data_IF_513622827884
#
_entry.id   IF_513622827884
#
_cell.length_a   1.000
_cell.length_b   1.000
_cell.length_c   1.000
_cell.angle_alpha   90.00
_cell.angle_beta   90.00
_cell.angle_gamma   90.00
#
_symmetry.space_group_name_H-M   'P 1'
#
loop_
_entity.id
_entity.type
_entity.pdbx_description
1 polymer ?
#
# COMPACT_ATOMS: atom_id res chain seq x y z
N UNK A 1 -25.31 -26.18 3.86
CA UNK A 1 -25.84 -24.50 4.81
C UNK A 1 -25.87 -23.62 3.57
N UNK A 2 -26.82 -23.18 3.30
CA UNK A 2 -27.31 -22.49 1.93
C UNK A 2 -27.64 -21.27 2.89
N UNK A 3 -26.56 -19.83 2.27
CA UNK A 3 -26.90 -19.06 2.69
C UNK A 3 -27.35 -18.13 1.39
N UNK A 4 -28.69 -17.66 1.29
CA UNK A 4 -29.72 -16.91 1.09
C UNK A 4 -29.65 -15.25 1.14
N UNK A 5 -28.23 -14.99 -0.09
CA UNK A 5 -28.01 -14.01 0.30
C UNK A 5 -28.86 -12.15 -0.06
N UNK A 6 -30.09 -13.17 -0.57
CA UNK A 6 -31.60 -11.71 -0.85
C UNK A 6 -32.37 -11.97 0.26
N UNK A 7 -32.57 -12.32 0.97
CA UNK A 7 -33.20 -12.11 2.10
C UNK A 7 -32.34 -11.14 3.41
N UNK A 8 -30.86 -11.26 2.93
CA UNK A 8 -30.31 -10.28 3.71
C UNK A 8 -30.59 -9.07 4.11
N UNK A 9 -31.71 -8.63 4.98
CA UNK A 9 -32.00 -7.22 5.10
C UNK A 9 -31.02 -6.84 6.23
N UNK A 10 -29.61 -5.97 6.26
CA UNK A 10 -29.22 -5.32 7.37
C UNK A 10 -30.39 -4.49 7.95
N UNK A 11 -30.69 -3.77 9.34
CA UNK A 11 -31.36 -2.87 9.98
C UNK A 11 -30.03 -1.92 9.91
N UNK A 12 -30.02 -1.14 9.06
CA UNK A 12 -29.51 0.63 9.54
C UNK A 12 -30.20 1.56 9.68
N UNK A 13 -29.73 2.14 9.97
CA UNK A 13 -30.05 3.62 9.80
C UNK A 13 -29.28 4.11 8.49
N UNK A 14 -30.68 5.60 8.13
CA UNK A 14 -29.62 6.33 6.63
C UNK A 14 -27.87 6.60 6.90
N UNK A 15 -27.19 5.93 6.44
CA UNK A 15 -25.51 6.06 6.15
C UNK A 15 -25.45 7.54 5.78
N UNK A 16 -24.46 7.98 6.85
CA UNK A 16 -23.99 9.34 6.70
C UNK A 16 -22.93 9.58 5.74
N UNK A 17 -22.76 10.71 4.29
CA UNK A 17 -21.66 10.63 3.46
C UNK A 17 -20.49 10.18 3.91
N UNK A 18 -20.19 10.37 5.52
CA UNK A 18 -18.56 10.53 5.96
C UNK A 18 -18.02 8.99 6.54
N UNK A 19 -19.87 8.17 6.67
CA UNK A 19 -19.52 6.60 6.95
C UNK A 19 -19.55 6.04 5.65
N UNK A 20 -20.49 6.58 4.54
CA UNK A 20 -20.42 5.65 3.14
C UNK A 20 -18.94 5.89 2.57
N UNK A 21 -18.15 7.12 2.73
CA UNK A 21 -16.37 7.20 2.50
C UNK A 21 -15.36 6.13 3.08
N UNK A 22 -15.89 6.58 4.40
CA UNK A 22 -14.93 4.87 5.30
C UNK A 22 -15.30 3.64 4.89
N UNK A 23 -16.35 3.75 4.24
CA UNK A 23 -17.02 2.18 4.10
C UNK A 23 -16.18 1.50 2.73
N UNK A 24 -16.14 2.96 1.89
CA UNK A 24 -15.72 3.00 0.54
C UNK A 24 -13.87 2.58 0.68
N UNK A 25 -13.72 3.08 1.35
CA UNK A 25 -12.21 3.75 2.04
C UNK A 25 -11.58 1.58 2.40
N UNK A 26 -12.57 1.41 3.14
CA UNK A 26 -12.10 -0.03 3.94
C UNK A 26 -12.30 -1.00 2.40
N UNK A 27 -13.80 -0.90 1.79
CA UNK A 27 -13.49 -1.94 0.90
C UNK A 27 -12.22 -1.96 -0.05
N UNK A 28 -11.81 -0.74 -0.23
CA UNK A 28 -10.90 -0.42 -1.42
C UNK A 28 -9.54 -0.96 -1.19
N UNK A 29 -9.28 -0.53 0.77
CA UNK A 29 -8.43 -1.11 1.41
C UNK A 29 -8.06 -3.19 1.17
N UNK A 30 -9.09 -3.72 1.14
CA UNK A 30 -9.53 -5.25 1.62
C UNK A 30 -9.18 -5.78 0.04
N UNK A 31 -10.21 -5.27 -0.77
CA UNK A 31 -9.77 -5.26 -2.07
C UNK A 31 -8.19 -5.32 -2.58
N UNK A 32 -7.86 -4.47 -2.25
CA UNK A 32 -6.27 -4.58 -2.61
C UNK A 32 -5.57 -5.54 -1.56
N UNK A 33 -5.79 -6.23 -0.69
CA UNK A 33 -5.40 -7.58 -0.27
C UNK A 33 -5.72 -8.39 -0.60
N UNK A 34 -6.98 -8.75 -1.74
CA UNK A 34 -7.32 -9.99 -2.13
C UNK A 34 -7.04 -9.70 -3.59
N UNK A 35 -6.49 -8.44 -4.07
CA UNK A 35 -5.85 -8.45 -5.62
C UNK A 35 -4.03 -9.12 -4.97
N UNK A 36 -3.52 -8.36 -3.92
CA UNK A 36 -2.02 -8.73 -3.33
C UNK A 36 -2.38 -10.60 -3.26
N UNK A 37 -3.24 -11.28 -2.59
CA UNK A 37 -3.18 -12.73 -2.48
C UNK A 37 -3.47 -13.48 -3.47
N UNK A 38 -3.79 -12.87 -5.00
CA UNK A 38 -3.79 -13.30 -6.35
C UNK A 38 -2.52 -12.95 -7.08
N UNK A 39 -1.71 -11.85 -7.14
CA UNK A 39 -0.95 -11.46 -7.78
C UNK A 39 0.74 -11.82 -7.07
N UNK A 40 0.47 -11.95 -5.63
CA UNK A 40 1.77 -11.92 -5.02
C UNK A 40 1.60 -12.58 -4.00
N UNK A 41 1.16 -14.06 -4.51
CA UNK A 41 0.66 -15.17 -3.29
C UNK A 41 1.95 -15.65 -2.62
N UNK A 42 3.39 -15.60 -3.10
CA UNK A 42 4.70 -15.97 -2.53
C UNK A 42 5.22 -15.53 -1.51
N UNK A 43 4.36 -13.84 -1.68
CA UNK A 43 4.96 -13.01 -0.78
C UNK A 43 3.92 -12.81 0.14
N UNK A 44 2.82 -12.51 -0.34
CA UNK A 44 1.70 -12.70 0.81
C UNK A 44 1.64 -13.97 2.28
N UNK A 45 2.07 -15.16 1.54
CA UNK A 45 1.96 -16.74 2.31
C UNK A 45 3.10 -17.05 2.80
N UNK A 46 4.44 -16.36 2.85
CA UNK A 46 5.41 -16.76 3.06
C UNK A 46 6.04 -18.43 2.92
N UNK A 47 5.58 -18.57 1.38
CA UNK A 47 6.13 -19.47 0.87
C UNK A 47 6.51 -19.31 -0.16
N UNK A 48 8.15 -20.82 -0.41
CA UNK A 48 8.89 -20.65 -1.01
C UNK A 48 8.58 -21.60 -2.54
N UNK A 49 9.49 -21.44 -3.40
CA UNK A 49 9.56 -22.12 -4.56
C UNK A 49 9.20 -23.87 -4.44
N UNK A 50 9.60 -24.31 -3.20
CA UNK A 50 9.46 -25.98 -2.88
C UNK A 50 8.32 -26.45 -2.48
N UNK A 51 7.39 -25.15 -2.09
CA UNK A 51 5.61 -25.32 -1.77
C UNK A 51 5.96 -25.82 -0.14
N UNK A 52 7.27 -25.16 0.39
CA UNK A 52 7.19 -24.80 1.84
C UNK A 52 6.28 -23.86 2.33
N UNK A 53 5.39 -23.79 2.89
CA UNK A 53 4.95 -22.84 4.08
C UNK A 53 5.58 -22.31 5.17
N UNK A 54 5.74 -21.48 5.42
CA UNK A 54 6.09 -20.76 6.40
C UNK A 54 7.80 -20.67 6.61
N UNK A 55 7.93 -20.55 5.57
CA UNK A 55 9.89 -19.71 6.07
C UNK A 55 9.67 -18.37 6.50
N UNK A 56 10.25 -18.51 7.28
CA UNK A 56 10.46 -17.55 7.94
C UNK A 56 11.72 -16.02 7.30
N UNK A 57 10.94 -14.88 7.53
CA UNK A 57 11.37 -14.24 6.65
C UNK A 57 10.96 -13.97 5.11
N UNK A 58 9.99 -14.82 4.26
CA UNK A 58 9.72 -15.29 2.96
C UNK A 58 8.52 -14.38 2.78
N UNK A 59 7.97 -13.93 4.25
CA UNK A 59 6.47 -13.23 3.97
C UNK A 59 7.11 -11.42 3.57
N UNK A 60 6.47 -10.98 2.52
CA UNK A 60 6.80 -9.55 2.21
C UNK A 60 6.07 -8.59 3.90
N UNK A 61 6.87 -7.66 4.17
CA UNK A 61 6.84 -6.77 5.32
C UNK A 61 5.41 -6.54 5.44
N UNK A 62 5.00 -6.11 7.03
CA UNK A 62 3.63 -5.70 7.15
C UNK A 62 3.62 -4.30 6.58
N UNK A 63 4.34 -3.69 6.53
CA UNK A 63 4.44 -1.88 6.26
C UNK A 63 4.29 -1.58 4.50
N UNK A 64 4.65 -2.92 3.82
CA UNK A 64 4.03 -3.13 2.27
C UNK A 64 3.16 -3.69 2.22
N UNK A 65 2.55 -4.72 2.86
CA UNK A 65 1.28 -5.28 2.66
C UNK A 65 0.36 -4.28 3.06
N UNK A 66 0.24 -3.75 4.38
CA UNK A 66 -1.04 -2.62 4.67
C UNK A 66 -0.77 -1.28 3.85
N UNK A 67 0.46 -0.90 4.14
CA UNK A 67 0.99 0.35 3.24
C UNK A 67 0.31 0.29 2.16
N UNK A 68 1.04 -0.80 0.80
CA UNK A 68 -0.33 -0.25 -0.35
C UNK A 68 -1.64 -0.53 -0.33
N UNK A 69 -2.34 -1.14 0.70
CA UNK A 69 -3.45 -1.40 0.67
C UNK A 69 -3.96 0.02 1.63
N UNK A 70 -3.23 0.66 2.22
CA UNK A 70 -3.84 2.14 2.84
C UNK A 70 -3.94 3.03 1.56
N UNK A 71 -2.63 2.95 0.98
CA UNK A 71 -2.24 3.73 -0.03
C UNK A 71 -4.10 3.82 -1.45
N UNK A 72 -4.49 2.72 -1.51
CA UNK A 72 -5.58 2.23 -2.11
C UNK A 72 -6.41 2.90 -1.48
N UNK A 73 -7.19 3.06 0.16
CA UNK A 73 -7.87 3.59 0.81
C UNK A 73 -8.12 4.72 0.66
N UNK A 74 -6.98 5.73 1.27
CA UNK A 74 -6.53 6.77 1.56
C UNK A 74 -5.66 6.40 3.19
N UNK A 75 -4.57 6.84 3.31
CA UNK A 75 -3.99 7.11 4.35
C UNK A 75 -3.91 8.42 5.54
N UNK A 76 -4.96 9.61 5.51
CA UNK A 76 -5.10 11.14 6.15
C UNK A 76 -5.09 10.38 7.37
N UNK A 77 -6.29 9.28 7.65
CA UNK A 77 -6.43 8.99 9.42
C UNK A 77 -5.69 8.20 10.26
N UNK A 78 -4.41 7.70 9.17
CA UNK A 78 -4.44 6.73 10.32
C UNK A 78 -2.73 7.52 10.65
N UNK A 79 -2.01 8.57 9.49
CA UNK A 79 -1.25 9.20 10.06
C UNK A 79 -1.45 10.70 10.94
N UNK A 80 -2.78 10.94 10.83
CA UNK A 80 -3.54 12.14 11.44
C UNK A 80 -3.49 10.71 12.79
N UNK A 81 -3.81 9.91 13.51
CA UNK A 81 -4.20 9.14 14.61
C UNK A 81 -2.72 8.81 14.94
N UNK A 82 -1.12 8.52 13.99
CA UNK A 82 0.35 8.14 14.35
C UNK A 82 0.59 9.81 14.87
N UNK A 83 0.71 10.74 14.83
CA UNK A 83 0.98 11.73 14.70
C UNK A 83 0.67 12.37 16.03
N UNK A 84 -0.84 12.29 16.14
CA UNK A 84 -1.63 12.66 17.38
C UNK A 84 -0.98 12.01 18.62
N UNK A 85 -0.78 10.73 18.79
CA UNK A 85 -0.43 9.65 19.21
C UNK A 85 0.94 9.49 19.76
N UNK A 86 2.20 9.65 18.96
CA UNK A 86 3.39 9.95 18.75
C UNK A 86 3.94 11.13 19.07
N UNK A 87 3.31 12.36 18.98
CA UNK A 87 4.02 13.99 18.64
C UNK A 87 3.16 14.65 19.53
N UNK A 88 2.01 13.83 19.91
CA UNK A 88 0.84 14.97 20.68
C UNK A 88 -0.03 16.09 19.56
N UNK A 89 0.18 16.27 18.40
CA UNK A 89 -0.23 17.01 16.77
C UNK A 89 -1.22 16.02 16.20
N UNK A 90 -2.10 17.01 15.64
CA UNK A 90 -2.91 16.92 15.05
C UNK A 90 -2.66 17.36 13.28
N UNK A 91 -2.49 16.66 12.14
CA UNK A 91 -2.33 16.66 11.04
C UNK A 91 -3.10 18.32 10.92
N UNK A 92 -2.36 19.27 10.79
CA UNK A 92 -2.58 20.37 10.05
C UNK A 92 -1.51 21.22 9.46
N UNK A 93 -1.57 21.79 7.98
CA UNK A 93 -0.89 22.16 7.20
C UNK A 93 -0.09 23.39 7.99
N UNK A 94 -0.42 23.97 8.75
CA UNK A 94 0.44 25.22 9.42
C UNK A 94 1.60 25.19 10.36
N UNK A 95 0.81 23.54 11.56
CA UNK A 95 1.87 23.25 12.04
C UNK A 95 2.52 21.91 12.31
N UNK A 96 2.51 21.17 11.11
CA UNK A 96 2.97 20.06 11.01
C UNK A 96 4.71 20.40 10.16
N UNK A 97 5.53 20.04 11.08
CA UNK A 97 7.46 20.16 10.53
C UNK A 97 7.77 18.87 10.31
N UNK A 98 9.01 18.25 8.85
CA UNK A 98 9.62 17.44 9.17
C UNK A 98 10.39 16.93 10.13
N UNK A 99 10.82 17.27 11.48
CA UNK A 99 11.13 17.46 12.77
C UNK A 99 9.83 16.30 13.44
N UNK A 100 8.86 16.65 13.27
CA UNK A 100 7.36 15.57 14.32
C UNK A 100 7.25 14.58 13.21
N UNK A 101 7.63 14.44 11.84
CA UNK A 101 7.49 13.37 10.75
C UNK A 101 8.69 12.48 11.06
N UNK A 102 9.80 12.88 11.29
CA UNK A 102 10.88 12.27 11.12
C UNK A 102 10.90 11.41 12.75
N UNK A 103 10.55 12.33 13.84
CA UNK A 103 9.98 11.84 14.76
C UNK A 103 9.07 10.45 15.04
N UNK A 104 7.72 10.79 14.31
CA UNK A 104 6.89 9.87 14.31
C UNK A 104 7.26 8.33 13.77
N UNK A 105 8.27 8.32 12.36
CA UNK A 105 8.56 7.80 11.75
C UNK A 105 9.61 6.79 12.00
N UNK A 106 10.64 7.45 13.26
CA UNK A 106 11.36 7.12 14.19
C UNK A 106 11.21 6.17 14.80
N UNK A 107 9.77 6.24 15.35
CA UNK A 107 9.11 5.39 16.31
C UNK A 107 8.27 3.82 15.86
N UNK A 108 7.27 5.09 15.00
CA UNK A 108 6.87 3.68 13.88
C UNK A 108 7.58 3.42 12.37
N UNK A 109 8.68 2.87 12.81
CA UNK A 109 9.99 2.48 12.01
C UNK A 109 8.80 1.49 11.26
N UNK A 110 10.08 1.33 9.60
CA UNK A 110 9.74 -0.03 8.70
C UNK A 110 10.59 -1.13 9.18
N UNK A 111 11.88 -1.11 10.02
CA UNK A 111 12.48 -2.21 10.78
C UNK A 111 11.71 -3.06 11.26
N UNK A 112 11.22 -4.59 10.77
CA UNK A 112 10.87 -5.28 11.57
C UNK A 112 11.82 -5.78 12.38
N UNK A 113 11.01 -6.16 13.68
CA UNK A 113 11.92 -6.37 14.81
C UNK A 113 12.80 -5.52 15.67
N UNK A 114 12.39 -3.97 15.22
CA UNK A 114 12.90 -2.98 15.98
C UNK A 114 11.88 -2.65 16.67
N UNK A 115 10.14 -2.76 16.80
CA UNK A 115 9.29 -2.75 17.64
C UNK A 115 9.28 -2.95 19.00
N UNK A 116 9.15 -1.59 19.79
CA UNK A 116 9.13 -1.38 20.91
C UNK A 116 8.27 -3.34 21.56
N UNK A 117 7.04 -3.51 20.52
CA UNK A 117 6.27 -4.35 21.43
C UNK A 117 5.43 -4.98 19.95
N UNK A 118 5.76 -6.29 20.04
CA UNK A 118 4.89 -7.14 18.39
C UNK A 118 3.61 -7.18 18.59
N UNK A 119 2.85 -6.23 19.49
CA UNK A 119 1.47 -6.93 19.58
C UNK A 119 1.12 -5.10 19.76
N UNK A 120 1.58 -4.17 20.15
CA UNK A 120 1.11 -3.12 20.46
C UNK A 120 0.71 -2.08 19.01
N UNK A 121 -0.19 -0.99 19.22
CA UNK A 121 -0.36 -0.15 18.35
C UNK A 121 0.99 0.40 17.88
N UNK A 122 1.93 0.42 18.17
CA UNK A 122 2.99 1.18 17.32
C UNK A 122 3.20 0.08 16.31
N UNK A 123 3.15 -1.38 16.11
CA UNK A 123 3.16 -2.26 15.28
C UNK A 123 1.65 -1.72 14.36
N UNK A 124 0.76 -1.30 14.36
CA UNK A 124 -0.51 -0.93 13.77
C UNK A 124 0.32 0.38 12.94
N UNK A 125 0.59 1.61 13.32
CA UNK A 125 1.37 2.38 13.01
C UNK A 125 2.64 2.44 11.93
N UNK A 126 3.28 1.89 12.56
CA UNK A 126 4.43 1.29 11.57
C UNK A 126 3.89 0.37 10.21
N UNK A 127 2.84 -0.38 10.42
CA UNK A 127 2.30 -1.09 9.45
C UNK A 127 1.60 -0.12 8.14
N UNK A 128 0.18 0.60 9.49
CA UNK A 128 -0.81 1.09 8.12
C UNK A 128 0.30 2.79 7.87
N UNK A 129 0.62 3.80 8.87
CA UNK A 129 1.00 4.92 8.62
C UNK A 129 2.50 5.35 8.08
N UNK A 130 3.16 5.14 8.71
CA UNK A 130 4.62 4.75 7.82
C UNK A 130 4.54 4.03 6.69
N UNK A 131 3.63 2.68 6.88
CA UNK A 131 3.72 2.18 5.56
C UNK A 131 3.33 2.47 4.56
N UNK A 132 1.87 3.40 4.53
CA UNK A 132 1.88 3.84 3.57
C UNK A 132 2.59 5.31 3.08
N UNK A 133 3.37 5.93 3.97
CA UNK A 133 4.17 6.76 3.65
C UNK A 133 5.14 6.15 2.96
N UNK A 134 5.79 5.51 3.51
CA UNK A 134 7.01 4.84 2.47
C UNK A 134 6.28 4.39 1.22
N UNK A 135 5.09 3.66 0.98
CA UNK A 135 4.64 3.35 -0.05
C UNK A 135 4.40 4.53 -1.24
N UNK A 136 4.19 5.57 -0.27
CA UNK A 136 3.69 6.84 -1.51
C UNK A 136 5.30 7.03 -1.84
N UNK A 137 6.24 7.19 -1.08
CA UNK A 137 7.45 7.89 -1.38
C UNK A 137 8.22 6.95 -2.57
N UNK A 138 8.17 5.55 -2.09
CA UNK A 138 8.25 4.54 -3.08
C UNK A 138 7.98 4.48 -4.68
N UNK A 139 6.97 4.86 -4.86
CA UNK A 139 5.92 4.88 -5.83
C UNK A 139 6.27 5.89 -6.43
N UNK A 140 6.65 7.46 -5.98
CA UNK A 140 7.01 8.68 -6.52
C UNK A 140 8.42 8.30 -6.97
N UNK A 141 9.21 7.91 -6.43
CA UNK A 141 10.91 7.39 -6.73
C UNK A 141 10.87 6.81 -7.54
N UNK A 142 10.40 5.41 -7.62
CA UNK A 142 10.52 4.72 -8.73
C UNK A 142 10.04 5.70 -9.73
N UNK A 143 8.71 6.06 -10.21
CA UNK A 143 8.59 6.80 -11.51
C UNK A 143 9.55 7.45 -12.02
N UNK A 144 10.30 8.42 -10.75
CA UNK A 144 11.54 9.59 -11.23
C UNK A 144 12.73 8.58 -10.89
N UNK A 145 12.85 6.93 -11.92
CA UNK A 145 14.12 6.41 -11.90
C UNK A 145 15.39 6.52 -11.03
N UNK A 146 14.32 6.67 -9.60
CA UNK A 146 15.57 6.38 -8.06
C UNK A 146 15.94 7.86 -7.64
N UNK A 147 15.60 8.79 -8.19
CA UNK A 147 15.65 10.04 -7.53
C UNK A 147 14.46 11.17 -7.65
N UNK A 148 14.10 11.60 -6.83
CA UNK A 148 13.06 12.84 -6.58
C UNK A 148 13.27 14.05 -6.41
N UNK A 149 13.51 15.07 -7.36
CA UNK A 149 14.33 16.36 -7.36
C UNK A 149 13.77 17.34 -5.88
N UNK A 150 14.49 17.87 -5.55
CA UNK A 150 13.63 18.56 -4.05
C UNK A 150 13.25 19.81 -4.13
N UNK A 151 12.66 19.75 -5.46
CA UNK A 151 11.82 21.04 -5.86
C UNK A 151 10.34 19.91 -5.74
N UNK A 152 10.26 18.96 -6.44
CA UNK A 152 9.44 18.33 -6.79
C UNK A 152 8.26 18.16 -5.91
N UNK A 153 6.89 18.43 -6.58
CA UNK A 153 6.05 18.03 -5.44
C UNK A 153 5.16 17.07 -5.44
N UNK A 154 4.73 15.80 -4.54
CA UNK A 154 3.65 15.09 -4.85
C UNK A 154 3.12 14.45 -5.78
N UNK A 155 2.84 13.70 -6.45
CA UNK A 155 2.31 13.42 -7.64
C UNK A 155 1.76 12.05 -8.05
N UNK A 156 0.71 12.14 -7.64
CA UNK A 156 -0.53 10.97 -7.67
C UNK A 156 -0.52 9.45 -8.93
N UNK A 157 0.04 10.31 -10.03
CA UNK A 157 0.37 9.92 -11.34
C UNK A 157 1.44 9.11 -11.21
N UNK A 158 2.65 9.83 -10.97
CA UNK A 158 3.59 9.23 -10.83
C UNK A 158 4.29 8.18 -9.46
N UNK A 159 3.08 8.06 -8.16
CA UNK A 159 2.86 7.53 -7.43
C UNK A 159 2.12 5.87 -7.87
N UNK A 160 1.01 6.30 -8.55
CA UNK A 160 0.06 5.28 -9.33
C UNK A 160 1.26 4.33 -10.07
N UNK A 161 2.16 4.84 -10.96
CA UNK A 161 3.21 4.25 -11.82
C UNK A 161 4.26 3.60 -11.87
N UNK A 162 4.61 4.08 -10.90
CA UNK A 162 5.95 3.58 -10.12
C UNK A 162 5.25 2.34 -8.97
N UNK A 163 4.58 2.22 -8.07
CA UNK A 163 3.57 1.42 -7.34
C UNK A 163 3.04 0.27 -8.43
N UNK A 164 2.67 0.26 -9.28
CA UNK A 164 2.11 -0.80 -10.54
C UNK A 164 3.60 -1.27 -11.12
N UNK A 165 4.60 -0.79 -11.52
CA UNK A 165 5.50 -0.97 -11.73
C UNK A 165 6.46 -1.86 -10.94
N UNK A 166 6.26 -1.72 -9.52
CA UNK A 166 6.88 -2.49 -8.68
C UNK A 166 6.20 -3.62 -8.17
N UNK A 167 4.54 -3.25 -8.22
CA UNK A 167 3.73 -4.65 -8.12
C UNK A 167 4.13 -5.73 -9.13
N UNK A 168 4.29 -4.58 -10.06
CA UNK A 168 4.39 -6.06 -11.51
C UNK A 168 6.12 -6.62 -11.75
N UNK A 169 6.55 -5.87 -11.08
CA UNK A 169 7.99 -6.73 -10.89
C UNK A 169 8.28 -8.16 -9.71
N UNK A 170 7.18 -7.68 -8.55
CA UNK A 170 7.14 -8.96 -7.65
C UNK A 170 6.03 -10.10 -8.31
N UNK A 171 5.14 -9.46 -8.99
CA UNK A 171 4.21 -10.42 -9.51
C UNK A 171 5.11 -10.82 -10.52
N UNK A 172 5.73 -10.59 -11.23
CA UNK A 172 6.67 -11.47 -12.59
C UNK A 172 7.81 -12.27 -11.57
N UNK A 173 7.74 -12.72 -10.28
CA UNK A 173 8.75 -13.12 -9.44
C UNK A 173 9.92 -12.64 -8.94
N UNK A 174 9.97 -11.19 -9.08
CA UNK A 174 11.41 -10.56 -8.34
C UNK A 174 11.00 -10.41 -7.02
N UNK A 175 11.98 -10.35 -5.80
CA UNK A 175 11.66 -10.56 -4.59
C UNK A 175 11.69 -8.85 -4.42
N UNK A 176 10.79 -8.71 -3.31
CA UNK A 176 10.77 -6.68 -3.06
C UNK A 176 12.23 -5.99 -2.76
N UNK A 177 13.28 -7.04 -1.91
CA UNK A 177 14.33 -6.34 -2.20
C UNK A 177 14.89 -6.28 -3.51
N UNK A 178 15.14 -7.36 -4.52
CA UNK A 178 15.39 -6.90 -5.74
C UNK A 178 14.79 -6.03 -6.59
N UNK A 179 13.33 -5.65 -6.56
CA UNK A 179 12.62 -4.75 -7.59
C UNK A 179 12.96 -3.17 -6.64
N UNK A 180 13.10 -3.22 -5.76
CA UNK A 180 13.55 -1.81 -4.92
C UNK A 180 14.98 -1.81 -5.08
N UNK A 181 15.87 -2.75 -5.15
CA UNK A 181 17.20 -1.94 -5.20
C UNK A 181 17.82 -1.91 -7.28
N UNK A 182 16.76 -2.48 -7.93
CA UNK A 182 16.96 -2.73 -9.54
C UNK A 182 15.72 -0.92 -9.72
N UNK A 183 14.65 -0.96 -9.34
CA UNK A 183 13.77 0.04 -9.85
C UNK A 183 13.95 1.15 -8.79
N UNK A 184 14.44 1.80 -8.08
CA UNK A 184 15.49 2.80 -7.50
C UNK A 184 16.87 2.83 -7.98
N UNK A 185 17.37 2.42 -9.48
CA UNK A 185 18.90 2.95 -9.46
C UNK A 185 19.72 2.40 -8.70
N UNK A 186 19.57 1.44 -8.01
CA UNK A 186 20.53 1.21 -6.58
C UNK A 186 20.84 2.24 -5.56
N UNK A 187 19.78 3.23 -5.53
CA UNK A 187 19.71 4.81 -4.45
C UNK A 187 19.60 3.42 -3.28
N UNK A 188 18.94 2.22 -3.15
CA UNK A 188 18.79 1.70 -1.79
C UNK A 188 19.49 0.53 -2.51
N UNK A 189 20.05 0.05 -1.86
CA UNK A 189 21.33 -1.55 -2.41
C UNK A 189 20.24 -2.96 -1.74
N UNK A 190 19.13 -2.62 -1.67
CA UNK A 190 17.84 -3.52 -1.47
C UNK A 190 16.64 -3.12 -0.39
N UNK A 191 15.93 -4.17 0.19
CA UNK A 191 15.31 -3.32 1.20
C UNK A 191 15.80 -2.97 2.72
N UNK A 192 16.30 -4.13 3.07
CA UNK A 192 17.12 -3.43 4.23
C UNK A 192 17.39 -2.10 4.46
N UNK A 193 18.31 -2.05 3.36
CA UNK A 193 18.58 -0.44 3.22
C UNK A 193 17.59 0.94 2.64
N UNK A 194 16.63 0.22 1.76
CA UNK A 194 15.68 1.28 2.13
C UNK A 194 15.14 1.53 3.40
N UNK A 195 14.80 0.31 4.27
CA UNK A 195 14.22 0.23 5.48
C UNK A 195 14.58 1.17 6.46
N UNK A 196 16.23 1.07 6.71
CA UNK A 196 17.10 1.82 7.57
C UNK A 196 17.39 2.96 7.61
N UNK A 197 17.69 3.42 5.82
CA UNK A 197 18.28 4.66 5.23
C UNK A 197 17.68 5.79 4.94
N UNK A 198 16.16 5.32 4.42
CA UNK A 198 15.24 6.37 3.65
C UNK A 198 14.53 7.22 5.37
N UNK A 199 14.94 7.54 5.80
CA UNK A 199 13.90 8.41 6.96
C UNK A 199 13.58 9.42 6.85
N UNK A 200 15.24 10.00 6.31
CA UNK A 200 14.99 11.36 5.87
C UNK A 200 13.90 11.80 4.75
N UNK A 201 14.70 11.47 3.87
CA UNK A 201 13.99 11.61 2.53
C UNK A 201 12.47 11.28 3.06
N UNK A 202 12.23 10.22 3.49
CA UNK A 202 10.74 9.69 3.42
C UNK A 202 9.73 11.46 4.62
N UNK A 203 10.68 11.60 5.80
CA UNK A 203 10.02 12.75 6.32
C UNK A 203 10.08 13.94 5.28
N UNK A 204 10.89 14.01 4.93
CA UNK A 204 11.06 15.39 3.89
C UNK A 204 9.58 15.30 2.92
N UNK A 205 9.40 13.87 2.07
CA UNK A 205 8.70 13.86 0.87
C UNK A 205 7.28 13.53 1.64
N UNK A 206 7.14 13.06 2.80
CA UNK A 206 5.91 12.88 3.58
C UNK A 206 5.34 14.49 4.48
N UNK A 207 6.46 15.34 4.34
CA UNK A 207 5.96 16.81 4.85
C UNK A 207 5.29 17.58 3.68
N UNK A 208 5.97 17.96 2.34
CA UNK A 208 4.78 18.19 1.49
C UNK A 208 3.58 16.91 1.26
N UNK A 209 3.26 15.85 0.72
CA UNK A 209 2.39 15.14 1.00
C UNK A 209 1.45 15.55 1.46
N UNK A 210 1.37 15.41 3.12
CA UNK A 210 0.49 15.80 3.97
C UNK A 210 -0.12 16.87 3.93
N UNK A 211 0.91 17.94 3.24
CA UNK A 211 0.20 19.74 2.72
C UNK A 211 -0.63 19.23 1.47
N UNK A 212 -0.14 18.62 0.79
CA UNK A 212 -0.29 18.13 -0.88
C UNK A 212 -2.11 17.89 -1.06
N UNK A 213 -2.26 16.99 0.25
CA UNK A 213 -3.93 15.94 0.65
C UNK A 213 -4.63 17.18 1.09
N UNK A 214 -4.36 18.20 1.86
CA UNK A 214 -5.01 19.17 2.35
C UNK A 214 -6.14 18.90 2.55
N UNK A 215 -6.64 18.61 3.72
CA UNK A 215 -7.98 17.48 3.96
C UNK A 215 -8.47 16.61 3.44
N UNK A 216 -7.74 16.11 2.22
CA UNK A 216 -8.68 14.92 1.47
C UNK A 216 -8.08 13.52 2.62
N UNK A 217 -8.85 12.19 1.54
CA UNK A 217 -8.18 10.92 2.10
C UNK A 217 -7.18 10.48 2.16
N UNK A 218 -6.27 11.51 0.96
CA UNK A 218 -4.71 10.60 0.89
C UNK A 218 -4.82 9.46 -0.22
N UNK A 219 -5.51 9.24 -1.01
CA UNK A 219 -5.86 7.84 -2.09
C UNK A 219 -5.42 8.14 -3.23
N UNK A 220 -4.22 7.36 -3.55
CA UNK A 220 -4.01 7.24 -4.75
C UNK A 220 -5.09 6.53 -5.82
N UNK A 221 -6.56 6.28 -5.47
CA UNK A 221 -7.34 5.74 -6.94
C UNK A 221 -7.61 6.90 -6.85
N UNK A 222 -8.05 8.42 -6.15
CA UNK A 222 -8.30 9.61 -6.75
C UNK A 222 -7.35 10.54 -6.32
N UNK A 223 -7.73 11.50 -6.84
CA UNK A 223 -6.48 12.93 -6.47
C UNK A 223 -6.32 13.20 -4.91
N UNK A 224 -5.02 13.51 -4.36
CA UNK A 224 -5.12 13.35 -3.21
C UNK A 224 -5.76 14.20 -1.64
N UNK A 225 -5.97 15.53 -2.52
CA UNK A 225 -7.02 15.97 -2.07
C UNK A 225 -8.84 15.95 -1.94
N UNK A 226 -8.91 14.52 -2.82
CA UNK A 226 -10.15 14.19 -2.68
C UNK A 226 -10.66 13.98 -1.28
N UNK A 227 -12.09 13.99 -1.00
CA UNK A 227 -12.67 13.66 0.18
C UNK A 227 -13.36 12.07 0.01
N UNK A 228 -13.45 11.58 -1.20
CA UNK A 228 -13.80 10.72 -1.59
C UNK A 228 -12.38 9.59 -2.25
N UNK A 229 -12.32 8.36 -1.82
CA UNK A 229 -11.84 7.37 -2.16
C UNK A 229 -12.43 6.99 -3.95
N UNK A 230 -13.49 6.53 -4.15
CA UNK A 230 -14.40 6.09 -5.11
C UNK A 230 -15.01 6.76 -5.04
N UNK A 231 -15.74 7.23 -6.56
CA UNK A 231 -17.47 7.95 -6.68
C UNK A 231 -17.82 6.54 -7.20
N UNK A 232 -18.81 5.99 -6.23
CA UNK A 232 -19.38 4.76 -6.84
C UNK A 232 -20.52 5.67 -7.92
N UNK A 233 -20.87 6.60 -7.64
CA UNK A 233 -22.10 7.30 -8.33
C UNK A 233 -21.41 7.90 -9.76
N UNK A 234 -20.28 7.84 -9.69
CA UNK A 234 -20.23 8.02 -11.69
C UNK A 234 -19.81 7.02 -12.44
N UNK A 235 -20.34 5.77 -12.03
CA UNK A 235 -20.64 4.80 -12.76
C UNK A 235 -21.79 4.95 -13.55
N UNK A 236 -22.22 5.79 -14.24
CA UNK A 236 -23.01 6.17 -15.09
C UNK A 236 -22.38 7.13 -16.58
N UNK A 237 -21.27 6.43 -16.45
CA UNK A 237 -20.59 6.91 -18.13
C UNK A 237 -19.92 5.90 -18.78
N UNK A 238 -20.48 5.34 -19.98
CA UNK A 238 -19.92 5.03 -21.36
C UNK A 238 -18.79 5.23 -21.30
N UNK A 239 -17.56 4.53 -21.01
CA UNK A 239 -16.04 5.14 -21.64
C UNK A 239 -15.40 5.59 -20.49
N UNK A 240 -15.28 5.77 -18.97
CA UNK A 240 -14.20 5.47 -18.49
C UNK A 240 -14.62 5.44 -16.66
N UNK A 241 -14.73 4.16 -16.46
CA UNK A 241 -14.65 3.58 -15.13
C UNK A 241 -13.38 3.71 -14.02
N UNK A 242 -13.63 4.43 -13.08
CA UNK A 242 -12.76 4.16 -12.05
C UNK A 242 -12.55 3.33 -10.85
N UNK A 243 -13.23 2.08 -11.39
CA UNK A 243 -12.82 0.27 -11.39
C UNK A 243 -13.50 0.13 -12.82
N UNK A 244 -11.88 -0.21 -13.61
CA UNK A 244 -12.14 -0.52 -15.09
C UNK A 244 -12.00 -2.23 -14.50
N UNK A 245 -12.87 -2.83 -14.73
CA UNK A 245 -12.85 -4.55 -15.37
C UNK A 245 -12.04 -4.57 -15.71
N UNK A 246 -10.82 -4.90 -16.08
CA UNK A 246 -9.75 -5.45 -16.81
C UNK A 246 -10.56 -6.79 -18.04
N UNK A 247 -11.61 -5.95 -18.73
CA UNK A 247 -12.19 -6.77 -19.76
C UNK A 247 -11.47 -7.52 -21.12
N UNK A 248 -10.36 -6.93 -20.83
CA UNK A 248 -9.04 -7.96 -21.75
C UNK A 248 -8.47 -8.97 -21.09
N UNK A 249 -8.55 -9.25 -19.80
CA UNK A 249 -7.87 -9.81 -19.40
C UNK A 249 -5.95 -9.90 -19.03
N UNK A 250 -5.84 -8.81 -19.23
CA UNK A 250 -4.60 -8.07 -19.59
C UNK A 250 -3.68 -8.18 -18.23
N UNK A 251 -3.91 -7.90 -17.09
CA UNK A 251 -4.16 -8.04 -16.35
C UNK A 251 -4.25 -8.65 -14.62
N UNK A 252 -5.28 -8.83 -15.02
CA UNK A 252 -6.18 -10.22 -14.03
C UNK A 252 -6.96 -10.88 -14.69
N UNK A 253 -6.38 -12.52 -14.85
CA UNK A 253 -7.74 -13.61 -15.36
C UNK A 253 -6.63 -14.72 -14.36
N UNK A 254 -7.67 -15.29 -13.66
CA UNK A 254 -6.97 -16.89 -13.34
C UNK A 254 -8.31 -17.51 -13.58
N UNK A 255 -8.34 -18.94 -14.36
CA UNK A 255 -9.06 -19.81 -14.15
C UNK A 255 -8.45 -20.88 -14.12
N UNK A 256 -8.69 -21.96 -13.09
CA UNK A 256 -7.74 -22.40 -12.94
C UNK A 256 -8.66 -24.11 -12.83
N UNK A 257 -8.46 -25.41 -13.71
CA UNK A 257 -9.09 -26.79 -13.75
C UNK A 257 -8.30 -27.48 -13.37
N UNK A 258 -8.37 -28.99 -13.02
CA UNK A 258 -8.06 -30.04 -12.14
C UNK A 258 -6.57 -30.38 -12.11
N UNK A 259 -5.95 -30.23 -11.32
CA UNK A 259 -4.49 -31.26 -11.04
C UNK A 259 -3.08 -29.95 -10.44
N UNK A 260 -3.33 -28.38 -10.42
CA UNK A 260 -2.45 -27.51 -10.44
C UNK A 260 -1.95 -27.31 -9.06
N UNK A 261 -1.16 -26.85 -8.26
CA UNK A 261 -0.68 -26.15 -7.71
C UNK A 261 -0.42 -24.71 -8.26
N UNK A 262 -0.73 -23.41 -7.26
CA UNK A 262 -0.63 -21.97 -8.41
C UNK A 262 0.25 -21.27 -7.26
N UNK A 263 1.62 -20.85 -7.66
CA UNK A 263 1.90 -19.99 -6.60
C UNK A 263 2.72 -18.85 -7.16
N UNK A 264 2.43 -17.23 -7.35
CA UNK A 264 2.99 -16.82 -8.04
C UNK A 264 3.24 -15.56 -6.93
N UNK A 265 4.42 -14.35 -7.73
CA UNK A 265 5.18 -13.35 -7.44
C UNK A 265 6.13 -13.82 -6.48
N UNK A 266 6.95 -12.87 -6.19
CA UNK A 266 8.17 -12.68 -5.80
C UNK A 266 8.01 -12.68 -3.91
N UNK A 267 8.97 -12.92 -2.92
CA UNK A 267 8.98 -12.82 -1.56
C UNK A 267 9.63 -11.53 -1.25
N UNK A 268 9.97 -11.54 0.37
CA UNK A 268 10.42 -10.39 0.99
C UNK A 268 11.95 -10.23 0.33
N UNK A 269 12.60 -11.20 0.14
CA UNK A 269 14.45 -11.35 -0.28
C UNK A 269 14.65 -12.75 -1.16
N UNK A 270 13.74 -13.56 -1.75
CA UNK A 270 13.97 -15.08 -2.63
C UNK A 270 12.48 -14.59 -3.81
N UNK A 271 13.75 -14.76 -5.37
CA UNK A 271 12.60 -14.88 -6.08
C UNK A 271 11.53 -15.39 -6.21
N UNK A 272 10.12 -15.46 -6.69
CA UNK A 272 9.24 -15.94 -6.55
C UNK A 272 9.39 -17.07 -8.32
N UNK A 273 8.74 -18.06 -8.33
CA UNK A 273 8.36 -19.23 -9.47
C UNK A 273 6.84 -18.99 -9.94
N UNK A 274 6.21 -18.98 -10.89
CA UNK A 274 5.05 -19.74 -11.57
C UNK A 274 5.25 -21.16 -11.72
N UNK A 275 3.98 -21.62 -11.36
CA UNK A 275 3.78 -23.36 -11.10
C UNK A 275 2.52 -23.35 -12.21
N UNK A 276 2.66 -23.07 -13.60
CA UNK A 276 2.00 -22.74 -14.49
C UNK A 276 2.31 -24.08 -15.41
N UNK A 277 1.65 -25.84 -14.80
CA UNK A 277 1.67 -27.09 -15.83
C UNK A 277 0.55 -26.53 -16.99
#
# INVERSE_FOLDING_TARGET
MEVNMLSFRWPGKPMTEENKNRLISTITHEIMHAMMIETLTSGMLATRVTGEFGVIGGRLPNWFIEGTAVVSGGGSAFVNSMLSRLVGKEITDESLSEADLKKALSIATLVEGREPNSHSTLNLYASYASGYLACMYLGHLIADDGDIPSNEEPDVVKIRSGLDTLMQNIADGYSLDLAIKKLTRNKYAGLTDFEEHSLDERANYATKLIKHINGGMGSALTDLDSAVTLQPDSLSIPNNPTISLNDNYTRMLNKYPAGHIVIKGGTRFNTGYDFSG
#
